data_IF_546287774045
#
_entry.id   IF_546287774045
#
_cell.length_a   1.000
_cell.length_b   1.000
_cell.length_c   1.000
_cell.angle_alpha   90.00
_cell.angle_beta   90.00
_cell.angle_gamma   90.00
#
_symmetry.space_group_name_H-M   'P 1'
#
loop_
_entity.id
_entity.type
_entity.pdbx_description
1 polymer ?
#
# COMPACT_ATOMS: atom_id res chain seq x y z
N UNK A 1 1.42 30.55 13.64
CA UNK A 1 0.43 30.59 12.25
C UNK A 1 0.27 32.17 11.80
N UNK A 2 -0.10 32.98 13.09
CA UNK A 2 0.22 34.55 12.61
C UNK A 2 1.24 35.57 11.63
N UNK A 3 2.60 34.64 11.31
CA UNK A 3 3.28 34.74 10.83
C UNK A 3 3.62 34.24 9.33
N UNK A 4 2.91 33.25 9.18
CA UNK A 4 2.95 32.61 7.80
C UNK A 4 1.54 33.18 7.23
N UNK A 5 -0.16 33.57 7.83
CA UNK A 5 -0.44 34.84 7.35
C UNK A 5 -0.57 36.02 6.90
N UNK A 6 0.75 36.73 7.43
CA UNK A 6 0.71 37.69 7.27
C UNK A 6 1.81 37.69 6.48
N UNK A 7 2.86 36.51 5.71
CA UNK A 7 3.90 36.98 4.47
C UNK A 7 2.90 36.35 3.71
N UNK A 8 1.77 35.32 3.73
CA UNK A 8 0.46 35.14 2.73
C UNK A 8 -0.06 36.49 2.38
N UNK A 9 -0.31 37.62 3.48
CA UNK A 9 -0.66 38.75 2.74
C UNK A 9 0.07 40.21 1.90
N UNK A 10 1.37 40.07 2.52
CA UNK A 10 2.59 40.73 2.38
C UNK A 10 2.84 40.12 0.91
N UNK A 11 2.41 39.17 0.13
CA UNK A 11 3.08 38.63 -1.32
C UNK A 11 4.27 38.14 -0.96
N UNK A 12 5.04 37.70 0.05
CA UNK A 12 5.85 37.28 0.04
C UNK A 12 5.98 35.55 0.08
N UNK A 13 5.29 35.07 -0.72
CA UNK A 13 4.78 33.46 -0.63
C UNK A 13 6.66 32.32 -0.91
N UNK A 14 7.35 33.06 -1.45
CA UNK A 14 8.67 32.38 -1.21
C UNK A 14 9.05 32.16 0.77
N UNK A 15 8.88 33.36 1.12
CA UNK A 15 9.75 33.59 2.61
C UNK A 15 8.69 32.21 3.30
N UNK A 16 6.91 32.08 2.69
CA UNK A 16 6.13 31.46 3.46
C UNK A 16 6.78 30.09 3.21
N UNK A 17 6.43 29.46 1.94
CA UNK A 17 7.25 28.35 1.91
C UNK A 17 8.66 27.90 2.58
N UNK A 18 9.22 28.36 2.51
CA UNK A 18 11.00 28.37 3.59
C UNK A 18 10.44 28.03 4.88
N UNK A 19 9.55 29.00 5.47
CA UNK A 19 9.44 28.72 7.05
C UNK A 19 8.60 27.32 7.25
N UNK A 20 7.71 27.16 6.05
CA UNK A 20 6.97 25.67 5.85
C UNK A 20 7.67 24.66 5.92
N UNK A 21 8.86 24.57 5.15
CA UNK A 21 9.92 23.19 4.91
C UNK A 21 10.89 23.56 6.41
N UNK A 22 11.20 24.44 6.48
CA UNK A 22 11.96 24.44 7.83
C UNK A 22 11.19 24.10 9.00
N UNK A 23 9.90 24.26 9.05
CA UNK A 23 9.15 24.24 10.50
C UNK A 23 9.13 22.50 10.01
N UNK A 24 8.60 21.87 8.73
CA UNK A 24 8.34 20.32 8.36
C UNK A 24 9.86 19.90 9.14
N UNK A 25 11.28 20.43 8.52
CA UNK A 25 12.55 19.53 8.68
C UNK A 25 12.70 19.42 10.15
N UNK A 26 12.42 20.64 10.79
CA UNK A 26 12.58 20.55 12.62
C UNK A 26 11.84 19.42 12.86
N UNK A 27 10.49 19.64 12.51
CA UNK A 27 9.70 18.48 13.61
C UNK A 27 9.53 17.07 12.92
N UNK A 28 10.27 16.83 11.97
CA UNK A 28 10.42 15.46 11.08
C UNK A 28 11.02 14.21 11.67
N UNK A 29 12.44 14.77 12.98
CA UNK A 29 12.51 13.32 13.34
C UNK A 29 11.24 13.20 14.24
N UNK A 30 10.81 14.14 15.42
CA UNK A 30 9.85 13.78 16.21
C UNK A 30 8.65 13.03 15.61
N UNK A 31 8.32 13.53 14.77
CA UNK A 31 7.32 12.58 13.85
C UNK A 31 7.59 11.09 13.67
N UNK A 32 8.68 11.07 13.14
CA UNK A 32 9.32 9.88 13.12
C UNK A 32 9.33 8.86 14.09
N UNK A 33 10.48 9.38 14.96
CA UNK A 33 10.83 8.95 16.26
C UNK A 33 8.76 8.50 17.13
N UNK A 34 8.07 9.07 17.24
CA UNK A 34 6.46 9.11 17.70
C UNK A 34 5.77 7.71 16.62
N UNK A 35 6.25 7.70 15.32
CA UNK A 35 5.73 6.74 14.74
C UNK A 35 6.81 5.22 14.47
N UNK A 36 7.47 5.34 14.82
CA UNK A 36 8.10 4.18 15.17
C UNK A 36 8.17 3.46 16.52
N UNK A 37 7.83 4.35 17.19
CA UNK A 37 7.73 4.30 18.90
C UNK A 37 6.29 3.51 19.14
N UNK A 38 5.43 3.91 18.15
CA UNK A 38 3.94 3.42 18.04
C UNK A 38 3.96 1.98 17.66
N UNK A 39 5.16 1.84 16.72
CA UNK A 39 5.42 0.54 16.07
C UNK A 39 5.76 -0.61 16.78
N UNK A 40 6.83 -0.28 16.96
CA UNK A 40 7.74 -1.27 17.85
C UNK A 40 6.81 -1.96 19.20
N UNK A 41 6.24 -0.86 19.60
CA UNK A 41 5.18 -1.36 21.63
C UNK A 41 4.23 -2.55 21.06
N UNK A 42 3.89 -2.18 19.97
CA UNK A 42 2.87 -3.25 20.10
C UNK A 42 3.29 -4.49 20.17
N UNK A 43 4.59 -4.93 19.48
CA UNK A 43 4.78 -6.36 19.08
C UNK A 43 5.57 -6.48 20.86
N UNK A 44 6.18 -5.56 21.58
CA UNK A 44 7.04 -5.69 22.47
C UNK A 44 5.51 -6.10 23.72
N UNK A 45 4.28 -5.87 23.65
CA UNK A 45 3.03 -5.74 24.47
C UNK A 45 2.54 -7.11 24.20
N UNK A 46 2.70 -7.70 22.96
CA UNK A 46 2.36 -8.93 22.93
C UNK A 46 3.49 -10.00 23.18
N UNK A 47 4.72 -9.86 23.43
CA UNK A 47 5.32 -10.49 23.82
C UNK A 47 5.49 -10.87 25.43
N UNK A 48 5.36 -9.66 25.90
CA UNK A 48 5.44 -9.27 27.32
C UNK A 48 4.03 -10.47 28.13
N UNK A 49 3.00 -10.14 27.18
CA UNK A 49 1.48 -10.70 27.18
C UNK A 49 1.22 -12.60 27.17
N UNK A 50 2.34 -12.67 26.81
CA UNK A 50 2.73 -14.08 26.34
C UNK A 50 3.66 -14.83 27.50
N UNK A 51 4.43 -14.16 28.24
CA UNK A 51 5.42 -14.22 29.73
C UNK A 51 4.50 -14.58 30.69
N UNK A 52 3.11 -14.00 30.51
CA UNK A 52 2.82 -13.99 32.10
C UNK A 52 1.84 -15.50 32.04
N UNK A 53 2.08 -15.95 33.63
CA UNK A 53 1.87 -17.30 33.57
C UNK A 53 -0.40 -16.89 34.05
N UNK A 54 -0.63 -15.80 34.45
CA UNK A 54 -1.90 -15.70 34.92
C UNK A 54 -2.50 -15.67 33.27
N UNK A 55 -2.31 -16.10 32.36
CA UNK A 55 -3.15 -15.27 31.18
C UNK A 55 -3.40 -17.05 30.17
N UNK A 56 -4.85 -16.89 29.76
CA UNK A 56 -5.05 -18.15 29.53
C UNK A 56 -4.48 -18.81 28.30
N UNK A 57 -4.46 -20.20 28.12
CA UNK A 57 -3.93 -20.97 26.91
C UNK A 57 -4.39 -20.30 26.02
N UNK A 58 -5.96 -19.89 26.00
CA UNK A 58 -7.01 -19.46 24.87
C UNK A 58 -6.62 -17.74 23.85
N UNK A 59 -6.08 -17.07 25.11
CA UNK A 59 -5.20 -15.56 25.08
C UNK A 59 -4.32 -15.84 23.99
N UNK A 60 -3.52 -16.68 24.58
CA UNK A 60 -1.91 -16.55 24.68
C UNK A 60 -2.19 -17.57 22.71
N UNK A 61 -2.89 -18.48 22.64
CA UNK A 61 -3.20 -18.65 21.43
C UNK A 61 -3.92 -17.71 20.50
N UNK A 62 -4.30 -16.78 20.80
CA UNK A 62 -4.96 -15.52 19.85
C UNK A 62 -3.71 -14.68 19.76
N UNK A 63 -3.20 -14.54 21.28
CA UNK A 63 -1.29 -13.69 20.72
C UNK A 63 -1.02 -13.63 20.00
N UNK A 64 -0.41 -15.26 20.10
CA UNK A 64 0.26 -15.75 18.74
C UNK A 64 0.05 -15.40 17.70
N UNK A 65 -1.38 -15.52 17.46
CA UNK A 65 -1.80 -15.51 15.64
C UNK A 65 -1.61 -13.43 15.26
N UNK A 66 -1.89 -13.21 16.86
CA UNK A 66 -1.70 -11.21 16.78
C UNK A 66 -0.38 -10.70 16.40
N UNK A 67 1.02 -12.20 16.98
CA UNK A 67 2.28 -11.50 16.98
C UNK A 67 2.57 -11.94 15.36
N UNK A 68 1.91 -13.07 14.69
CA UNK A 68 2.43 -13.30 13.58
C UNK A 68 1.88 -12.20 12.20
N UNK A 69 0.41 -11.34 12.62
CA UNK A 69 0.24 -10.63 11.70
C UNK A 69 1.14 -9.67 11.84
N UNK A 70 1.11 -9.08 13.19
CA UNK A 70 2.52 -7.64 13.67
C UNK A 70 3.79 -7.71 12.89
N UNK A 71 4.49 -9.19 13.31
CA UNK A 71 5.73 -9.53 12.44
C UNK A 71 5.88 -9.22 11.14
N UNK A 72 4.61 -9.56 10.34
CA UNK A 72 4.28 -9.78 8.54
C UNK A 72 3.94 -8.36 8.34
N UNK A 73 3.34 -7.34 9.20
CA UNK A 73 3.31 -6.47 8.97
C UNK A 73 4.14 -5.25 8.76
N UNK A 74 5.52 -5.71 10.13
CA UNK A 74 6.62 -5.17 10.17
C UNK A 74 7.36 -5.13 9.37
N UNK A 75 7.38 -6.51 8.39
CA UNK A 75 8.44 -6.77 7.16
C UNK A 75 7.62 -6.24 5.85
N UNK A 76 6.23 -6.12 5.65
CA UNK A 76 5.96 -6.18 4.17
C UNK A 76 4.79 -4.65 4.26
N UNK A 77 4.72 -4.43 5.57
CA UNK A 77 4.50 -2.42 5.48
C UNK A 77 2.97 -3.06 5.65
N UNK A 78 2.12 -4.37 5.14
CA UNK A 78 0.97 -4.33 5.33
C UNK A 78 -0.06 -5.48 6.55
N UNK A 79 -0.80 -4.48 6.73
CA UNK A 79 -1.81 -5.49 7.66
C UNK A 79 -2.82 -6.38 7.03
N UNK A 80 -2.81 -7.95 7.57
CA UNK A 80 -3.88 -8.21 6.90
C UNK A 80 -4.10 -9.33 8.32
N UNK A 81 -5.55 -9.87 8.22
CA UNK A 81 -6.41 -10.60 9.21
C UNK A 81 -5.16 -12.14 9.24
N UNK A 82 -5.69 -12.94 9.74
CA UNK A 82 -4.82 -13.86 10.24
C UNK A 82 -5.03 -14.90 9.53
N UNK A 83 -6.20 -15.14 8.84
CA UNK A 83 -6.51 -16.03 7.58
C UNK A 83 -6.36 -15.68 6.17
N UNK A 84 -5.83 -14.90 6.50
CA UNK A 84 -5.35 -13.97 4.89
C UNK A 84 -4.05 -14.17 5.12
N UNK A 85 -3.53 -14.43 6.04
CA UNK A 85 -1.96 -14.59 6.03
C UNK A 85 -1.65 -16.09 5.74
N UNK A 86 -2.57 -17.02 5.78
CA UNK A 86 -2.26 -18.28 5.54
C UNK A 86 -2.17 -17.95 4.32
N UNK A 87 -3.25 -17.87 3.48
CA UNK A 87 -3.72 -17.68 2.38
C UNK A 87 -2.49 -16.77 1.54
N UNK A 88 -2.09 -16.46 1.59
CA UNK A 88 -0.81 -15.79 1.84
C UNK A 88 0.51 -16.26 1.41
N UNK A 89 0.90 -17.54 2.67
CA UNK A 89 1.81 -18.81 2.48
C UNK A 89 1.18 -19.80 1.68
N UNK A 90 -0.08 -20.36 1.67
CA UNK A 90 -0.73 -20.77 0.52
C UNK A 90 -0.68 -20.62 -0.92
N UNK A 91 -0.79 -19.49 -1.54
CA UNK A 91 -0.34 -18.86 -2.54
C UNK A 91 0.86 -18.76 -3.16
N UNK A 92 2.09 -18.08 -2.07
CA UNK A 92 3.35 -17.91 -2.13
C UNK A 92 3.86 -19.50 -2.56
N UNK A 93 3.79 -20.49 -1.64
CA UNK A 93 4.46 -21.88 -1.99
C UNK A 93 3.97 -22.27 -3.41
N UNK A 94 2.61 -22.08 -3.99
CA UNK A 94 2.48 -22.25 -5.16
C UNK A 94 2.92 -21.67 -6.39
N UNK A 95 2.61 -20.52 -6.26
CA UNK A 95 3.21 -19.61 -7.25
C UNK A 95 4.53 -18.69 -7.15
N UNK A 96 5.25 -18.65 -5.96
CA UNK A 96 6.38 -17.74 -5.59
C UNK A 96 7.75 -17.98 -6.38
N UNK A 97 7.37 -19.50 -7.03
CA UNK A 97 8.59 -19.37 -8.36
C UNK A 97 8.53 -19.07 -9.16
N UNK A 98 7.15 -18.44 -9.80
CA UNK A 98 6.77 -17.83 -11.51
C UNK A 98 6.35 -16.00 -11.21
N UNK A 99 5.67 -15.57 -9.97
CA UNK A 99 5.65 -14.43 -9.34
C UNK A 99 5.73 -14.09 -7.95
N UNK A 100 6.59 -12.76 -8.29
CA UNK A 100 6.70 -12.17 -7.09
C UNK A 100 6.03 -12.09 -6.08
N UNK A 101 6.48 -12.11 -4.91
CA UNK A 101 5.99 -12.23 -3.74
C UNK A 101 5.02 -10.71 -3.55
N UNK A 102 5.31 -9.48 -4.14
CA UNK A 102 4.22 -8.74 -4.12
C UNK A 102 3.36 -8.61 -4.49
N UNK A 103 3.09 -9.52 -6.26
CA UNK A 103 1.78 -9.61 -6.66
C UNK A 103 0.89 -10.65 -5.75
N UNK A 104 1.61 -11.38 -4.88
CA UNK A 104 0.79 -12.23 -3.82
C UNK A 104 0.05 -11.30 -2.75
N UNK A 105 0.69 -10.48 -2.14
CA UNK A 105 0.30 -9.35 -1.40
C UNK A 105 -0.78 -9.03 -2.10
N UNK A 106 -0.47 -7.94 -2.59
CA UNK A 106 -1.39 -7.13 -3.29
C UNK A 106 -2.99 -7.81 -3.70
N UNK A 107 -3.10 -9.12 -4.36
CA UNK A 107 -4.03 -9.88 -4.32
C UNK A 107 -4.49 -9.91 -3.29
N UNK A 108 -3.79 -10.63 -2.43
CA UNK A 108 -4.57 -10.86 -1.27
C UNK A 108 -5.24 -9.84 0.01
N UNK A 109 -4.81 -8.70 -0.54
CA UNK A 109 -5.90 -7.50 -0.19
C UNK A 109 -6.90 -7.22 -0.71
N UNK A 110 -7.07 -7.52 -2.13
CA UNK A 110 -8.36 -7.69 -2.56
C UNK A 110 -9.52 -8.77 -3.14
N UNK A 111 -9.28 -10.03 -2.02
CA UNK A 111 -9.53 -11.62 -2.18
C UNK A 111 -11.02 -11.17 -1.17
N UNK A 112 -12.15 -10.96 -1.30
CA UNK A 112 -13.45 -11.01 -0.35
C UNK A 112 -13.53 -12.54 -0.03
N UNK A 113 -12.93 -13.33 -0.90
CA UNK A 113 -12.96 -14.87 -0.25
C UNK A 113 -12.00 -15.78 -0.79
N UNK A 114 -11.41 -16.32 0.56
CA UNK A 114 -10.14 -17.37 0.80
C UNK A 114 -10.40 -18.87 0.90
N UNK A 115 -12.19 -18.94 0.74
CA UNK A 115 -12.72 -20.35 0.79
C UNK A 115 -12.01 -20.91 -0.05
N UNK A 116 -11.33 -22.40 0.42
CA UNK A 116 -10.83 -23.24 -0.56
C UNK A 116 -9.44 -23.05 -1.22
N UNK A 117 -8.66 -21.93 -0.60
CA UNK A 117 -7.44 -21.36 -0.96
C UNK A 117 -6.35 -23.10 -1.05
N UNK A 118 -6.78 -23.66 -0.07
CA UNK A 118 -5.83 -25.54 -0.02
C UNK A 118 -6.11 -26.08 -1.12
N UNK A 119 -7.06 -25.99 -2.09
CA UNK A 119 -7.77 -26.86 -3.75
C UNK A 119 -6.84 -26.17 -4.38
N UNK A 120 -6.29 -27.13 -5.54
CA UNK A 120 -5.70 -27.22 -6.20
C UNK A 120 -6.57 -26.33 -7.89
N UNK A 121 -7.90 -26.43 -7.76
CA UNK A 121 -9.22 -25.81 -8.58
C UNK A 121 -9.05 -24.24 -8.24
N UNK A 122 -8.66 -23.49 -6.62
CA UNK A 122 -9.13 -22.53 -6.51
C UNK A 122 -8.07 -21.03 -7.51
N UNK A 123 -8.97 -20.43 -7.62
CA UNK A 123 -9.02 -19.36 -8.51
C UNK A 123 -9.44 -17.47 -8.02
N UNK A 124 -8.75 -16.94 -8.40
CA UNK A 124 -8.90 -15.79 -7.54
C UNK A 124 -10.00 -15.39 -8.56
N UNK A 125 -11.04 -14.54 -8.19
CA UNK A 125 -12.33 -14.20 -8.44
C UNK A 125 -12.82 -12.82 -7.83
N UNK A 126 -12.69 -11.95 -8.42
CA UNK A 126 -12.70 -10.50 -8.66
C UNK A 126 -14.37 -10.63 -9.16
N UNK A 127 -15.12 -9.33 -7.88
CA UNK A 127 -16.46 -9.22 -8.46
C UNK A 127 -16.65 -8.30 -9.69
N UNK A 128 -17.61 -8.22 -9.91
CA UNK A 128 -17.69 -7.01 -11.32
C UNK A 128 -17.19 -5.66 -11.55
N UNK A 129 -18.06 -5.49 -9.68
CA UNK A 129 -17.57 -4.11 -9.61
C UNK A 129 -16.14 -3.92 -9.34
N UNK A 130 -15.27 -4.74 -8.19
CA UNK A 130 -14.00 -4.25 -8.45
C UNK A 130 -13.17 -4.45 -10.04
N UNK A 131 -13.40 -5.20 -10.60
CA UNK A 131 -12.78 -5.03 -12.41
C UNK A 131 -13.28 -3.63 -13.03
N UNK A 132 -14.38 -3.55 -12.46
CA UNK A 132 -14.82 -1.48 -13.22
C UNK A 132 -14.08 -0.74 -12.34
N UNK A 133 -13.79 -0.64 -11.20
CA UNK A 133 -13.13 -0.28 -10.47
C UNK A 133 -11.91 0.05 -10.72
N UNK A 134 -11.68 -1.22 -10.83
CA UNK A 134 -9.95 -1.21 -11.25
C UNK A 134 -9.49 -0.51 -12.36
N UNK A 135 -10.56 -0.93 -13.74
CA UNK A 135 -10.31 -0.73 -14.89
C UNK A 135 -10.55 0.73 -15.03
N UNK A 136 -11.21 1.60 -14.04
CA UNK A 136 -11.52 3.17 -13.95
C UNK A 136 -10.36 3.69 -13.86
N UNK A 137 -9.70 3.08 -12.31
CA UNK A 137 -8.22 3.50 -11.92
C UNK A 137 -7.44 3.91 -12.74
N UNK A 138 -7.28 2.41 -13.32
CA UNK A 138 -6.08 2.35 -14.78
C UNK A 138 -6.13 3.39 -15.63
N UNK A 139 -7.75 3.62 -15.78
CA UNK A 139 -7.62 4.98 -17.19
C UNK A 139 -7.70 6.23 -16.76
N UNK A 140 -8.18 6.57 -15.81
CA UNK A 140 -8.36 7.78 -15.30
C UNK A 140 -6.94 8.16 -14.21
N UNK A 141 -6.72 7.16 -13.77
CA UNK A 141 -5.07 7.06 -13.27
C UNK A 141 -3.84 8.08 -14.29
N UNK A 142 -4.48 7.03 -15.34
CA UNK A 142 -3.37 7.71 -16.34
C UNK A 142 -3.54 9.11 -17.03
N UNK A 143 -5.01 9.14 -16.94
CA UNK A 143 -4.88 10.64 -17.68
C UNK A 143 -4.47 11.71 -16.39
N UNK A 144 -5.35 11.51 -15.46
CA UNK A 144 -4.95 12.22 -14.19
C UNK A 144 -3.18 12.65 -14.05
N UNK A 145 -2.29 11.53 -13.62
CA UNK A 145 -0.80 11.50 -14.05
C UNK A 145 -0.42 11.99 -15.11
N UNK A 146 -0.90 11.90 -17.04
CA UNK A 146 -0.53 12.82 -17.40
C UNK A 146 -1.01 14.03 -17.48
N UNK A 147 -2.25 14.58 -16.92
CA UNK A 147 -2.16 15.70 -16.94
C UNK A 147 -1.15 16.19 -15.53
N UNK A 148 -1.07 15.88 -14.43
CA UNK A 148 -0.27 16.44 -13.50
C UNK A 148 1.06 16.41 -13.98
N UNK A 149 1.74 15.52 -14.43
CA UNK A 149 3.08 15.92 -15.29
C UNK A 149 3.16 16.98 -16.47
N UNK A 150 2.41 16.97 -16.93
CA UNK A 150 1.89 18.05 -17.99
C UNK A 150 2.16 19.62 -17.54
N UNK A 151 1.31 19.61 -15.99
CA UNK A 151 1.21 20.90 -15.08
C UNK A 151 2.05 20.86 -14.37
N UNK A 152 3.25 19.79 -13.89
CA UNK A 152 4.18 20.52 -13.21
C UNK A 152 5.50 20.67 -14.64
N UNK A 153 5.55 19.97 -15.60
CA UNK A 153 6.30 20.62 -16.53
C UNK A 153 6.50 22.28 -16.90
N UNK A 154 4.68 22.47 -17.04
CA UNK A 154 4.30 23.74 -17.27
C UNK A 154 5.03 24.68 -16.27
N UNK A 155 4.79 24.26 -15.01
CA UNK A 155 5.18 25.20 -13.64
C UNK A 155 6.62 24.99 -13.58
N UNK A 156 7.53 24.66 -13.95
CA UNK A 156 8.57 24.89 -13.83
C UNK A 156 9.29 25.93 -15.09
N UNK A 157 8.51 26.22 -15.89
CA UNK A 157 8.62 27.01 -17.55
C UNK A 157 7.84 28.33 -16.55
N UNK A 158 7.28 28.38 -15.87
CA UNK A 158 6.15 29.59 -15.20
C UNK A 158 7.24 30.06 -14.11
N UNK A 159 8.57 29.61 -13.91
CA UNK A 159 9.24 30.44 -13.01
C UNK A 159 9.61 31.45 -13.57
N UNK A 160 9.94 31.19 -14.82
CA UNK A 160 11.03 32.43 -15.49
C UNK A 160 9.81 32.90 -16.07
N UNK A 161 8.67 33.03 -16.43
CA UNK A 161 7.93 33.94 -17.28
C UNK A 161 6.81 34.70 -16.25
N UNK A 162 6.85 34.50 -15.24
CA UNK A 162 5.42 35.11 -14.06
C UNK A 162 5.15 34.50 -12.85
N UNK A 163 5.88 32.92 -12.63
CA UNK A 163 5.21 32.51 -11.82
C UNK A 163 3.93 32.35 -12.02
N UNK A 164 3.31 31.08 -12.35
CA UNK A 164 2.12 30.82 -11.95
C UNK A 164 1.87 29.49 -10.58
N UNK A 165 1.33 29.94 -9.30
CA UNK A 165 1.48 28.86 -8.25
C UNK A 165 0.63 27.78 -8.53
N UNK A 166 -0.63 27.84 -9.09
CA UNK A 166 -1.84 26.69 -9.62
C UNK A 166 -1.12 25.41 -10.31
N UNK A 167 -0.22 26.16 -11.74
CA UNK A 167 0.47 24.96 -12.02
C UNK A 167 1.08 23.95 -11.41
N UNK A 168 1.82 24.44 -10.46
CA UNK A 168 2.79 24.09 -9.57
C UNK A 168 1.84 23.11 -8.30
N UNK A 169 0.91 23.46 -8.05
CA UNK A 169 0.06 23.15 -7.30
C UNK A 169 -0.70 21.98 -7.59
N UNK A 170 -1.33 22.37 -8.85
CA UNK A 170 -2.05 21.01 -9.71
C UNK A 170 -0.99 19.68 -10.24
N UNK A 171 0.10 19.96 -10.44
CA UNK A 171 1.33 19.10 -10.88
C UNK A 171 1.79 18.32 -9.05
N UNK A 172 1.82 18.87 -8.32
CA UNK A 172 1.96 17.96 -7.13
C UNK A 172 0.74 17.30 -6.16
N UNK A 173 -0.10 18.15 -6.78
CA UNK A 173 -1.43 17.09 -6.09
C UNK A 173 -2.07 16.08 -7.35
N UNK A 174 -1.79 16.48 -8.57
CA UNK A 174 -2.99 15.39 -9.67
C UNK A 174 -1.51 14.21 -10.35
N UNK A 175 -0.22 14.57 -9.93
CA UNK A 175 0.45 13.72 -10.32
C UNK A 175 0.51 12.08 -9.21
N UNK A 176 0.61 12.48 -8.02
CA UNK A 176 0.60 11.20 -6.74
C UNK A 176 -0.72 10.77 -6.97
N UNK A 177 -1.74 11.69 -7.29
CA UNK A 177 -2.68 11.05 -6.93
C UNK A 177 -3.17 10.15 -8.53
N UNK A 178 -2.67 10.71 -9.47
CA UNK A 178 -3.15 9.24 -11.05
C UNK A 178 -2.05 8.32 -10.11
N UNK A 179 -0.60 8.31 -9.88
CA UNK A 179 -0.23 7.68 -9.57
C UNK A 179 -0.54 6.56 -9.03
N UNK A 180 -1.14 6.86 -7.32
CA UNK A 180 -2.09 6.40 -6.57
C UNK A 180 -2.87 5.24 -7.45
N UNK A 181 -3.87 6.28 -8.43
CA UNK A 181 -4.77 5.15 -8.85
C UNK A 181 -4.10 4.22 -10.03
N UNK A 182 -3.40 4.38 -10.77
CA UNK A 182 -2.63 3.09 -11.60
C UNK A 182 -2.04 1.62 -10.74
N UNK A 183 -1.04 2.22 -9.44
CA UNK A 183 -1.23 1.51 -8.57
C UNK A 183 -1.99 0.62 -8.09
N UNK A 184 -3.30 1.18 -7.59
CA UNK A 184 -4.75 0.78 -7.86
C UNK A 184 -5.64 -0.42 -8.29
N UNK A 185 -5.61 -0.09 -9.44
CA UNK A 185 -6.05 -0.45 -10.88
C UNK A 185 -5.15 -1.39 -11.24
N UNK A 186 -3.66 -1.70 -11.02
CA UNK A 186 -2.70 -2.57 -11.38
C UNK A 186 -2.99 -4.16 -10.61
N UNK A 187 -3.65 -4.07 -9.20
CA UNK A 187 -4.02 -5.39 -9.00
C UNK A 187 -5.04 -6.00 -10.25
N UNK A 188 -5.64 -5.57 -10.80
CA UNK A 188 -6.46 -6.55 -12.02
C UNK A 188 -4.71 -7.70 -12.84
N UNK A 189 -3.88 -6.69 -12.99
CA UNK A 189 -2.79 -7.55 -13.95
C UNK A 189 -1.99 -8.84 -12.59
N UNK A 190 -2.20 -8.31 -11.49
CA UNK A 190 -1.10 -9.18 -10.49
C UNK A 190 -2.48 -10.25 -10.68
N UNK A 191 -3.91 -10.19 -10.24
CA UNK A 191 -4.65 -11.33 -10.46
C UNK A 191 -4.41 -11.97 -11.90
N UNK A 192 -4.23 -11.51 -12.71
CA UNK A 192 -4.25 -12.17 -14.19
C UNK A 192 -2.86 -13.00 -13.80
N UNK A 193 -1.74 -12.29 -13.61
CA UNK A 193 -0.59 -13.37 -13.70
C UNK A 193 -0.84 -14.66 -12.32
N UNK A 194 -1.14 -14.31 -11.45
CA UNK A 194 -1.60 -15.38 -10.32
C UNK A 194 -2.47 -16.48 -10.80
N UNK A 195 -3.40 -15.98 -11.36
CA UNK A 195 -4.56 -17.04 -11.97
C UNK A 195 -3.76 -17.76 -13.25
N UNK A 196 -3.06 -17.41 -13.72
CA UNK A 196 -2.04 -18.17 -14.83
C UNK A 196 -1.06 -19.15 -14.23
N UNK A 197 -0.44 -18.40 -13.27
CA UNK A 197 0.55 -19.25 -12.40
C UNK A 197 -0.02 -20.44 -11.57
N UNK A 198 -1.11 -20.34 -11.05
CA UNK A 198 -2.11 -21.53 -10.82
C UNK A 198 -2.86 -22.56 -11.37
N UNK A 199 -3.12 -21.71 -12.82
CA UNK A 199 -3.11 -22.57 -13.69
C UNK A 199 -1.81 -23.87 -14.16
N UNK A 200 -0.86 -23.00 -14.39
CA UNK A 200 0.35 -23.82 -14.97
C UNK A 200 0.76 -24.84 -13.91
N UNK A 201 0.72 -24.28 -12.27
CA UNK A 201 1.01 -25.47 -11.29
C UNK A 201 0.18 -26.28 -11.43
N UNK A 202 -1.34 -26.17 -11.61
CA UNK A 202 -2.09 -27.34 -11.43
C UNK A 202 -1.81 -28.33 -12.73
N UNK A 203 -1.13 -27.95 -13.75
CA UNK A 203 -1.03 -29.16 -14.71
C UNK A 203 0.12 -29.55 -14.46
N UNK A 204 1.02 -28.86 -13.84
CA UNK A 204 2.51 -29.73 -13.48
C UNK A 204 2.45 -30.43 -12.58
N UNK A 205 1.13 -30.37 -11.47
CA UNK A 205 0.99 -31.40 -10.61
C UNK A 205 0.28 -32.88 -11.11
N UNK A 206 -0.79 -32.09 -11.91
CA UNK A 206 -1.45 -33.50 -12.59
C UNK A 206 -0.34 -34.35 -13.57
N UNK A 207 0.70 -33.61 -14.60
CA UNK A 207 1.28 -34.44 -15.05
C UNK A 207 2.55 -35.37 -14.33
N UNK A 208 2.64 -34.72 -12.68
CA UNK A 208 3.87 -35.68 -11.74
C UNK A 208 2.41 -36.67 -11.43
N UNK A 209 1.54 -36.37 -11.13
CA UNK A 209 0.70 -38.01 -10.65
C UNK A 209 0.52 -39.22 -11.82
N UNK A 210 0.78 -38.69 -13.02
CA UNK A 210 0.08 -39.46 -14.02
C UNK A 210 1.94 -40.48 -14.12
#
# INVERSE_FOLDING_TARGET
>A
MDLVVELLKSGDYWIAIVVVIVTIAINAPRVTEYYFLLRKNRMAQILSALQEPSVSEELKTHLKNELDIECFKGIHGTRVSFPMLKAVYVLNERVGATVSFRHVLKTVQLLPDISDVELLSYRIRLNILDKVIASYNLVFGLLIAGFGFVTFLLSIYSIVTGFEPSLLISGVIFLPLGFYMLNDGSALFSVYHINRALKDYEKATEKKSL
#
